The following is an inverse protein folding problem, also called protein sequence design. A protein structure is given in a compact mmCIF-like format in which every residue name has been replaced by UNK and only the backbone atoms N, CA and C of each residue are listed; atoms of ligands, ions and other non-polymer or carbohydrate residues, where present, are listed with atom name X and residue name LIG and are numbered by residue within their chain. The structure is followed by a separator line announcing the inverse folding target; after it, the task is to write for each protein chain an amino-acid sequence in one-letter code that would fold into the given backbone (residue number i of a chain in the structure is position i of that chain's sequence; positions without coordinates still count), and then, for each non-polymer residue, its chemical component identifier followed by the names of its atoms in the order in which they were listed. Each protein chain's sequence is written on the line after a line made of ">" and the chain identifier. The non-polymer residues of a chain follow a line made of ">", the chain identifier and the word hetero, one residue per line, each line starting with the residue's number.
data_IF_663051257734
#
_entry.id   IF_663051257734
#
_cell.length_a   1.000
_cell.length_b   1.000
_cell.length_c   1.000
_cell.angle_alpha   90.00
_cell.angle_beta   90.00
_cell.angle_gamma   90.00
#
_symmetry.space_group_name_H-M   'P 1'
#
loop_
_entity.id
_entity.type
_entity.pdbx_description
1 polymer ?
#
# COMPACT_ATOMS: atom_id res chain seq x y z
N UNK A 1 -6.69 40.27 -7.79
CA UNK A 1 -6.46 39.32 -6.66
C UNK A 1 -7.25 38.44 -6.58
N UNK A 2 -8.48 38.37 -7.39
CA UNK A 2 -9.57 37.23 -7.76
C UNK A 2 -9.12 36.10 -8.11
N UNK A 3 -8.00 36.35 -9.49
CA UNK A 3 -7.48 35.80 -10.25
C UNK A 3 -6.77 34.69 -10.19
N UNK A 4 -6.06 35.23 -8.61
CA UNK A 4 -4.72 34.26 -7.86
C UNK A 4 -5.10 33.63 -6.77
N UNK A 5 -6.32 33.89 -6.16
CA UNK A 5 -7.37 33.01 -5.32
C UNK A 5 -7.89 31.99 -6.02
N UNK A 6 -8.34 32.07 -7.58
CA UNK A 6 -8.74 30.97 -8.38
C UNK A 6 -7.67 29.80 -8.86
N UNK A 7 -6.44 30.08 -8.76
CA UNK A 7 -5.16 29.65 -9.51
C UNK A 7 -4.93 28.99 -8.05
N UNK A 8 -4.78 29.48 -6.77
CA UNK A 8 -4.10 28.39 -5.90
C UNK A 8 -5.44 27.66 -5.73
N UNK A 9 -6.90 27.82 -5.44
CA UNK A 9 -7.30 26.66 -5.11
C UNK A 9 -7.53 25.85 -6.18
N UNK A 10 -7.43 25.64 -7.64
CA UNK A 10 -6.90 24.99 -8.66
C UNK A 10 -5.74 23.69 -8.52
N UNK A 11 -4.72 24.42 -8.19
CA UNK A 11 -3.82 23.60 -7.68
C UNK A 11 -3.68 23.14 -6.27
N UNK A 12 -4.65 23.17 -5.16
CA UNK A 12 -5.14 22.58 -4.23
C UNK A 12 -6.26 21.39 -4.34
N UNK A 13 -7.02 21.52 -5.73
CA UNK A 13 -7.70 20.72 -6.30
C UNK A 13 -7.07 19.79 -7.14
N UNK A 14 -5.77 19.57 -7.78
CA UNK A 14 -4.47 19.02 -8.06
C UNK A 14 -4.02 17.96 -7.23
N UNK A 15 -3.92 18.91 -5.93
CA UNK A 15 -2.94 17.58 -4.60
C UNK A 15 -3.88 16.65 -4.27
N UNK A 16 -4.46 15.76 -5.21
CA UNK A 16 -4.56 14.11 -5.16
C UNK A 16 -3.58 13.85 -4.36
N UNK A 17 -3.84 13.69 -3.08
CA UNK A 17 -3.23 12.86 -1.86
C UNK A 17 -3.72 11.58 -1.94
N UNK A 18 -2.37 10.87 -3.43
CA UNK A 18 -2.18 9.74 -2.92
C UNK A 18 -1.57 9.17 -1.65
N UNK A 19 -2.58 8.83 -1.08
CA UNK A 19 -1.71 8.40 0.90
C UNK A 19 -2.74 7.02 0.60
N UNK A 20 -1.00 6.22 0.55
CA UNK A 20 -0.87 4.94 1.06
C UNK A 20 -1.61 4.50 2.10
N UNK A 21 -1.61 3.45 2.59
CA UNK A 21 -2.43 3.03 4.06
C UNK A 21 -0.68 3.00 4.93
N UNK A 22 -0.46 4.23 5.36
CA UNK A 22 0.90 3.76 5.91
C UNK A 22 0.67 4.10 7.45
N UNK A 23 1.74 3.39 7.95
CA UNK A 23 1.55 3.37 9.48
C UNK A 23 1.97 4.99 10.08
N UNK A 24 3.23 5.70 9.28
CA UNK A 24 3.80 7.00 9.34
C UNK A 24 3.41 7.80 7.65
N UNK A 25 2.93 9.22 7.78
CA UNK A 25 2.99 9.84 6.51
C UNK A 25 4.78 10.01 6.43
N UNK A 26 4.53 9.85 4.88
CA UNK A 26 6.14 10.21 4.04
C UNK A 26 5.29 10.64 3.52
N UNK A 27 5.89 12.33 3.07
CA UNK A 27 5.29 13.40 2.57
C UNK A 27 6.13 13.33 0.57
N UNK A 28 7.57 13.31 0.78
CA UNK A 28 8.10 13.45 -0.50
C UNK A 28 8.53 11.29 -0.67
N UNK A 29 8.95 10.69 0.28
CA UNK A 29 9.28 9.50 0.30
C UNK A 29 8.88 8.92 1.01
N UNK A 30 7.84 7.73 0.93
CA UNK A 30 7.73 6.88 2.03
C UNK A 30 8.45 4.96 1.71
N UNK A 31 8.52 4.55 2.47
CA UNK A 31 9.50 3.37 2.38
C UNK A 31 8.95 2.61 4.00
N UNK A 32 8.00 1.89 3.88
CA UNK A 32 7.66 1.58 5.60
C UNK A 32 7.53 0.06 4.98
N UNK A 33 7.63 -0.97 6.18
CA UNK A 33 6.39 -2.00 6.52
C UNK A 33 6.29 -1.94 7.90
N UNK A 34 5.01 -2.71 7.66
CA UNK A 34 4.32 -3.07 8.80
C UNK A 34 3.58 -4.19 9.16
N UNK A 35 3.36 -4.48 10.48
CA UNK A 35 1.88 -5.80 10.41
C UNK A 35 0.75 -5.44 10.42
N UNK A 36 0.22 -6.22 9.34
CA UNK A 36 -1.49 -5.74 8.66
C UNK A 36 -2.18 -7.09 9.95
N UNK A 37 -1.74 -8.09 10.28
CA UNK A 37 -2.46 -8.53 10.97
C UNK A 37 -1.44 -10.11 11.67
N UNK A 38 -1.64 -10.54 12.25
CA UNK A 38 -1.12 -11.42 13.09
C UNK A 38 -1.70 -12.60 13.91
N UNK A 39 -1.30 -14.03 13.43
CA UNK A 39 -1.88 -14.76 13.81
C UNK A 39 -0.90 -15.64 14.73
N UNK A 40 -1.29 -16.34 16.13
CA UNK A 40 -0.90 -17.25 16.73
C UNK A 40 -0.10 -18.81 16.05
N UNK A 41 1.05 -18.88 15.22
CA UNK A 41 1.78 -19.64 14.44
C UNK A 41 2.70 -20.30 15.46
N UNK A 42 2.84 -21.86 15.43
CA UNK A 42 3.67 -22.20 16.21
C UNK A 42 4.84 -22.52 15.52
N UNK A 43 4.89 -22.46 14.33
CA UNK A 43 5.65 -22.93 13.37
C UNK A 43 6.53 -21.12 12.52
N UNK A 44 7.65 -21.62 11.97
CA UNK A 44 7.98 -20.46 11.20
C UNK A 44 7.63 -20.64 9.79
N UNK A 45 7.06 -19.88 8.86
CA UNK A 45 6.69 -19.50 8.03
C UNK A 45 7.26 -20.27 6.93
N UNK A 46 7.31 -20.78 5.91
CA UNK A 46 7.89 -21.66 4.80
C UNK A 46 7.82 -21.40 3.46
N UNK A 47 6.47 -20.05 3.13
CA UNK A 47 6.32 -19.92 2.04
C UNK A 47 5.74 -18.11 2.22
N UNK A 48 6.04 -17.57 1.09
CA UNK A 48 6.16 -16.25 0.98
C UNK A 48 4.81 -15.83 -0.17
N UNK A 49 3.90 -15.09 0.46
CA UNK A 49 3.28 -14.68 -0.66
C UNK A 49 2.59 -13.31 -0.93
N UNK A 50 2.95 -12.42 -2.00
CA UNK A 50 2.83 -11.34 -2.61
C UNK A 50 1.44 -10.52 -3.12
N UNK A 51 0.86 -9.61 -3.03
CA UNK A 51 -0.17 -8.84 -3.96
C UNK A 51 0.07 -7.43 -3.90
N UNK A 52 -0.23 -6.79 -4.76
CA UNK A 52 0.29 -5.52 -4.69
C UNK A 52 -0.84 -4.74 -5.43
N UNK A 53 -1.23 -3.27 -5.15
CA UNK A 53 -1.85 -2.26 -5.61
C UNK A 53 -1.17 -1.20 -5.88
N UNK A 54 -0.98 -0.49 -7.25
CA UNK A 54 -0.72 1.29 -7.23
C UNK A 54 -2.29 1.93 -7.51
N UNK A 55 -1.72 3.11 -6.94
CA UNK A 55 -2.09 4.74 -7.32
C UNK A 55 -1.34 5.07 -8.09
N UNK A 56 -1.70 5.99 -9.04
CA UNK A 56 -0.97 7.04 -9.41
C UNK A 56 -1.79 8.20 -9.84
N UNK A 57 -1.49 9.59 -9.31
CA UNK A 57 -1.37 10.54 -8.93
C UNK A 57 -2.77 10.45 -7.84
N UNK A 58 -3.24 9.75 -7.57
CA UNK A 58 -4.62 9.43 -6.47
C UNK A 58 -5.86 9.45 -7.62
N UNK A 59 -5.65 9.57 -9.29
CA UNK A 59 -6.53 9.43 -10.04
C UNK A 59 -6.79 8.10 -10.93
N UNK A 60 -5.67 7.17 -10.55
CA UNK A 60 -6.57 5.77 -11.55
C UNK A 60 -5.11 4.72 -10.21
N UNK A 61 -6.37 4.35 -9.85
CA UNK A 61 -5.75 2.93 -9.02
C UNK A 61 -6.22 1.64 -9.64
N UNK A 62 -5.09 0.77 -9.48
CA UNK A 62 -5.24 -0.32 -10.17
C UNK A 62 -4.32 -1.63 -9.41
N UNK A 63 -4.88 -2.87 -9.74
CA UNK A 63 -4.22 -4.26 -8.71
C UNK A 63 -5.16 -4.63 -8.05
N UNK A 64 -4.57 -5.86 -7.52
CA UNK A 64 -4.98 -6.67 -6.17
C UNK A 64 -4.73 -6.73 -5.06
N UNK A 65 -4.56 -6.13 -3.82
CA UNK A 65 -3.61 -6.56 -2.95
C UNK A 65 -4.23 -7.19 -1.80
N UNK A 66 -5.36 -8.32 -1.94
CA UNK A 66 -5.94 -9.27 -1.21
C UNK A 66 -5.41 -9.97 -0.97
N UNK A 67 -5.29 -10.40 0.92
CA UNK A 67 -4.94 -11.15 1.44
C UNK A 67 -5.03 -13.14 0.53
N UNK A 68 -5.86 -12.89 -0.22
CA UNK A 68 -6.15 -14.32 -1.05
C UNK A 68 -5.46 -14.50 -2.45
N UNK A 69 -5.13 -13.35 -3.02
CA UNK A 69 -4.51 -13.17 -4.05
C UNK A 69 -3.15 -13.58 -3.41
N UNK A 70 -2.61 -12.56 -2.86
CA UNK A 70 -1.17 -13.06 -2.14
C UNK A 70 -0.96 -14.40 -1.68
N UNK A 71 -1.92 -15.32 -1.13
CA UNK A 71 -1.73 -16.13 -0.47
C UNK A 71 -1.44 -17.32 -1.52
N UNK A 72 -2.77 -17.15 -3.02
CA UNK A 72 -3.00 -17.86 -3.84
C UNK A 72 -1.42 -17.59 -4.38
N UNK A 73 -0.50 -17.12 -4.41
CA UNK A 73 0.68 -16.49 -5.51
C UNK A 73 1.97 -17.15 -4.54
N UNK A 74 1.79 -17.70 -3.42
CA UNK A 74 2.52 -18.11 -2.54
C UNK A 74 2.16 -19.40 -2.21
N UNK A 75 1.37 -20.09 -2.97
CA UNK A 75 0.72 -21.67 -2.65
C UNK A 75 0.09 -21.97 -1.15
N UNK A 76 -0.15 -20.40 -0.66
CA UNK A 76 -0.39 -20.71 1.16
C UNK A 76 -1.36 -21.12 1.61
N UNK A 77 -2.05 -22.18 2.16
CA UNK A 77 -2.91 -22.55 2.54
C UNK A 77 -3.62 -22.45 3.74
N UNK A 78 -2.40 -22.19 4.85
CA UNK A 78 -2.25 -21.44 6.08
C UNK A 78 -1.68 -20.78 6.51
N UNK A 79 -2.29 -19.64 6.92
CA UNK A 79 -1.53 -18.02 7.26
C UNK A 79 -1.52 -18.07 8.36
N UNK A 80 -0.04 -17.73 8.31
CA UNK A 80 0.64 -17.10 9.83
C UNK A 80 0.61 -16.01 10.28
N UNK A 81 1.78 -15.00 9.26
CA UNK A 81 0.82 -13.87 9.56
C UNK A 81 1.02 -12.76 8.24
N UNK A 82 0.49 -11.35 8.31
CA UNK A 82 0.74 -11.07 7.43
C UNK A 82 1.06 -9.51 7.46
N UNK A 83 1.91 -8.93 6.60
CA UNK A 83 2.40 -7.86 6.82
C UNK A 83 1.86 -6.92 5.40
N UNK A 84 1.97 -5.71 5.44
CA UNK A 84 1.92 -4.48 3.98
C UNK A 84 3.31 -3.54 4.44
N UNK A 85 3.57 -3.72 3.25
CA UNK A 85 4.83 -2.51 2.48
C UNK A 85 3.90 -1.56 1.48
N UNK A 86 4.38 -0.03 2.16
CA UNK A 86 3.63 0.79 1.58
C UNK A 86 4.68 1.75 1.16
N UNK A 87 4.60 2.26 -0.16
CA UNK A 87 5.89 2.61 -0.98
C UNK A 87 4.90 4.21 -1.85
N UNK A 88 5.69 5.14 -1.25
CA UNK A 88 4.82 6.48 -1.63
C UNK A 88 6.51 7.07 -2.54
N UNK A 89 6.40 7.69 -4.06
CA UNK A 89 7.41 8.05 -4.48
C UNK A 89 6.49 9.36 -4.82
N UNK A 90 7.27 10.71 -3.77
CA UNK A 90 6.88 12.06 -4.71
C UNK A 90 5.24 12.35 -4.17
N UNK A 91 4.57 11.47 -4.02
CA UNK A 91 3.03 11.75 -3.75
C UNK A 91 2.41 11.86 -5.14
N UNK A 92 3.17 11.15 -6.19
CA UNK A 92 2.98 10.97 -7.91
C UNK A 92 2.05 9.18 -7.87
N UNK A 93 3.29 8.53 -7.56
CA UNK A 93 2.79 7.16 -7.22
C UNK A 93 2.97 6.47 -5.83
N UNK A 94 2.21 6.07 -5.32
CA UNK A 94 1.52 4.92 -4.29
C UNK A 94 2.01 3.53 -4.85
N UNK A 95 2.05 2.80 -3.86
CA UNK A 95 1.86 0.88 -4.16
C UNK A 95 1.91 0.50 -2.69
N UNK A 96 1.29 -0.08 -2.18
CA UNK A 96 0.80 -0.92 -1.88
C UNK A 96 0.74 -2.45 -1.92
N UNK A 97 1.45 -3.27 -0.93
CA UNK A 97 1.88 -4.64 -1.18
C UNK A 97 1.85 -5.73 0.20
N UNK A 98 0.91 -6.39 -0.03
CA UNK A 98 0.20 -7.31 0.94
C UNK A 98 0.89 -8.48 0.82
N UNK A 99 2.10 -8.93 2.10
CA UNK A 99 2.69 -9.64 2.16
C UNK A 99 2.21 -11.24 2.83
N UNK A 100 2.07 -12.23 2.95
CA UNK A 100 1.67 -13.32 3.32
C UNK A 100 2.23 -14.08 3.86
N UNK A 101 2.45 -14.64 5.01
CA UNK A 101 3.59 -15.48 5.25
C UNK A 101 3.05 -16.65 5.81
N UNK A 102 3.00 -17.94 5.78
CA UNK A 102 2.49 -19.23 5.61
C UNK A 102 3.00 -20.57 5.32
N UNK A 103 2.00 -21.53 4.94
CA UNK A 103 2.27 -22.86 4.51
C UNK A 103 1.64 -23.35 3.53
#
# INVERSE_FOLDING_TARGET
>A
MKKLLVLLTSFALLGGCATAMSPVPGTLYSNVKAPLTATPAPEQAQRVGRASVRSILGLVASGDASINTAARNGGIREIHYVDYESQVFFGILSEFTVVVYGN
#
